data_IF_430018110404
#
_entry.id   IF_430018110404
#
_cell.length_a   1.000
_cell.length_b   1.000
_cell.length_c   1.000
_cell.angle_alpha   90.00
_cell.angle_beta   90.00
_cell.angle_gamma   90.00
#
_symmetry.space_group_name_H-M   'P 1'
#
loop_
_entity.id
_entity.type
_entity.pdbx_description
1 polymer ?
#
# COMPACT_ATOMS: atom_id res chain seq x y z
N UNK A 1 66.37 -31.74 9.39
CA UNK A 1 66.26 -31.72 8.28
C UNK A 1 64.70 -32.36 8.09
N UNK A 2 63.79 -31.38 7.34
CA UNK A 2 62.57 -31.42 7.68
C UNK A 2 61.82 -32.48 6.65
N UNK A 3 61.70 -33.49 6.88
CA UNK A 3 61.11 -34.52 6.28
C UNK A 3 60.05 -34.71 4.89
N UNK A 4 60.24 -35.31 4.19
CA UNK A 4 59.67 -34.47 2.73
C UNK A 4 58.24 -34.88 2.81
N UNK A 5 57.83 -36.20 3.17
CA UNK A 5 56.64 -36.31 3.49
C UNK A 5 55.66 -35.17 4.29
N UNK A 6 56.24 -34.69 5.07
CA UNK A 6 55.71 -33.95 6.20
C UNK A 6 55.26 -32.64 5.45
N UNK A 7 55.96 -31.88 4.22
CA UNK A 7 55.72 -30.73 3.58
C UNK A 7 54.51 -31.35 2.56
N UNK A 8 54.67 -32.25 2.02
CA UNK A 8 53.60 -32.56 0.78
C UNK A 8 52.32 -32.69 1.53
N UNK A 9 52.38 -33.14 2.55
CA UNK A 9 50.74 -33.50 3.66
C UNK A 9 50.08 -31.80 3.97
N UNK A 10 51.10 -31.01 4.51
CA UNK A 10 51.02 -29.68 4.60
C UNK A 10 49.96 -29.04 3.66
N UNK A 11 51.12 -29.46 2.37
CA UNK A 11 50.67 -28.61 1.14
C UNK A 11 49.12 -29.05 0.80
N UNK A 12 48.91 -30.26 0.58
CA UNK A 12 47.59 -31.24 0.41
C UNK A 12 46.66 -30.91 1.20
N UNK A 13 46.92 -30.38 2.26
CA UNK A 13 45.93 -29.83 3.10
C UNK A 13 45.31 -28.26 3.74
N UNK A 14 46.54 -27.61 2.86
CA UNK A 14 46.85 -26.16 2.51
C UNK A 14 45.35 -26.30 1.27
N UNK A 15 45.85 -27.16 0.13
CA UNK A 15 45.09 -26.98 -1.59
C UNK A 15 43.10 -27.29 -1.17
N UNK A 16 43.54 -28.36 0.04
CA UNK A 16 41.94 -28.42 0.21
C UNK A 16 41.05 -27.34 0.77
N UNK A 17 41.95 -26.93 1.77
CA UNK A 17 41.40 -25.44 2.62
C UNK A 17 41.11 -24.25 1.79
N UNK A 18 41.77 -24.50 0.74
CA UNK A 18 41.69 -23.37 -0.42
C UNK A 18 40.49 -23.65 -1.34
N UNK A 19 40.74 -24.46 -1.47
CA UNK A 19 39.02 -24.89 -2.24
C UNK A 19 37.85 -24.88 -1.63
N UNK A 20 37.67 -25.54 -0.56
CA UNK A 20 36.62 -25.30 0.13
C UNK A 20 36.51 -23.60 0.66
N UNK A 21 37.37 -22.87 0.85
CA UNK A 21 37.27 -21.35 1.05
C UNK A 21 36.43 -20.75 -0.24
N UNK A 22 37.06 -21.01 -1.64
CA UNK A 22 37.09 -20.78 -2.89
C UNK A 22 35.30 -20.85 -2.93
N UNK A 23 34.87 -22.26 -2.64
CA UNK A 23 33.51 -22.63 -2.84
C UNK A 23 32.47 -22.10 -1.60
N UNK A 24 33.12 -22.18 -0.67
CA UNK A 24 32.19 -21.03 0.23
C UNK A 24 32.09 -19.35 0.06
N UNK A 25 33.15 -19.06 -0.71
CA UNK A 25 32.77 -17.73 -1.11
C UNK A 25 32.18 -17.41 -2.48
N UNK A 26 32.21 -18.64 -2.97
CA UNK A 26 31.02 -18.76 -4.52
C UNK A 26 29.51 -18.71 -4.19
N UNK A 27 29.56 -19.26 -3.03
CA UNK A 27 28.04 -19.64 -2.59
C UNK A 27 27.53 -18.19 -1.88
N UNK A 28 28.19 -17.60 -0.73
CA UNK A 28 28.82 -16.42 -0.47
C UNK A 28 27.77 -15.21 -1.28
N UNK A 29 28.46 -15.27 -2.05
CA UNK A 29 28.46 -14.74 -3.20
C UNK A 29 26.14 -15.14 -4.07
N UNK A 30 26.31 -16.45 -4.06
CA UNK A 30 25.21 -16.62 -4.89
C UNK A 30 23.70 -16.42 -3.46
N UNK A 31 24.51 -16.64 -2.50
CA UNK A 31 23.00 -15.72 -1.43
C UNK A 31 22.68 -14.82 -0.77
N UNK A 32 23.93 -13.50 -1.43
CA UNK A 32 23.93 -11.83 -1.42
C UNK A 32 23.05 -11.87 -2.33
N UNK A 33 23.41 -12.26 -3.88
CA UNK A 33 22.18 -12.07 -5.07
C UNK A 33 20.97 -12.01 -4.53
N UNK A 34 20.28 -13.79 -4.17
CA UNK A 34 18.83 -14.24 -4.26
C UNK A 34 18.45 -13.26 -2.83
N UNK A 35 19.44 -12.82 -1.80
CA UNK A 35 18.89 -11.52 -0.80
C UNK A 35 18.16 -10.52 -1.73
N UNK A 36 19.41 -9.53 -2.20
CA UNK A 36 19.02 -9.08 -2.91
C UNK A 36 17.86 -9.02 -3.90
N UNK A 37 17.56 -9.78 -4.32
CA UNK A 37 16.21 -10.10 -5.60
C UNK A 37 15.14 -10.08 -4.64
N UNK A 38 15.42 -10.97 -3.51
CA UNK A 38 14.03 -11.09 -2.39
C UNK A 38 13.27 -9.80 -1.70
N UNK A 39 14.47 -8.82 -1.58
CA UNK A 39 14.32 -7.50 -0.65
C UNK A 39 13.45 -7.08 -1.96
N UNK A 40 13.91 -6.48 -3.67
CA UNK A 40 13.33 -6.04 -4.68
C UNK A 40 12.15 -6.36 -4.25
N UNK A 41 11.98 -7.66 -4.96
CA UNK A 41 10.46 -8.21 -4.85
C UNK A 41 9.49 -7.72 -3.48
N UNK A 42 9.84 -7.76 -2.96
CA UNK A 42 9.16 -7.25 -1.31
C UNK A 42 8.71 -5.81 -1.92
N UNK A 43 9.76 -4.93 -2.00
CA UNK A 43 10.03 -3.62 -2.00
C UNK A 43 8.37 -3.33 -3.37
N UNK A 44 8.70 -3.84 -4.32
CA UNK A 44 7.78 -4.06 -5.19
C UNK A 44 6.17 -4.34 -4.71
N UNK A 45 5.97 -5.05 -4.03
CA UNK A 45 5.17 -5.86 -2.94
C UNK A 45 3.99 -4.95 -2.31
N UNK A 46 5.24 -3.98 -1.60
CA UNK A 46 4.87 -2.78 -0.71
C UNK A 46 4.86 -1.94 -1.16
N UNK A 47 4.99 -1.49 -2.91
CA UNK A 47 4.91 -0.18 -3.06
C UNK A 47 3.55 -0.12 -2.85
N UNK A 48 2.81 1.25 -2.32
CA UNK A 48 1.32 1.49 -2.46
C UNK A 48 1.11 1.52 -4.08
N UNK A 49 -0.22 1.55 -4.55
CA UNK A 49 -0.34 1.73 -5.48
C UNK A 49 -0.08 3.21 -6.27
N UNK A 50 0.72 3.48 -7.31
CA UNK A 50 1.12 5.18 -7.31
C UNK A 50 0.24 6.08 -7.77
N UNK A 51 -1.60 4.86 -7.80
CA UNK A 51 -2.76 5.67 -8.55
C UNK A 51 -3.88 5.57 -7.08
N UNK A 52 -3.12 6.18 -6.23
CA UNK A 52 -4.38 6.56 -5.04
C UNK A 52 -4.75 8.18 -5.15
N UNK A 53 -4.94 8.78 -6.96
CA UNK A 53 -5.55 9.58 -7.16
C UNK A 53 -6.92 8.86 -7.82
N UNK A 54 -6.91 7.72 -8.26
CA UNK A 54 -7.89 7.19 -8.53
C UNK A 54 -8.92 7.03 -7.94
N UNK A 55 -9.01 6.53 -6.60
CA UNK A 55 -9.60 6.43 -5.19
C UNK A 55 -10.17 7.93 -5.07
N UNK A 56 -10.17 9.15 -5.79
CA UNK A 56 -10.36 10.50 -5.35
C UNK A 56 -11.15 11.12 -6.15
N UNK A 57 -11.33 10.18 -7.80
CA UNK A 57 -12.17 10.44 -8.90
C UNK A 57 -13.44 9.26 -8.82
N UNK A 58 -13.94 8.96 -7.74
CA UNK A 58 -15.55 8.25 -7.94
C UNK A 58 -16.17 9.65 -8.17
N UNK A 59 -17.12 9.66 -9.44
CA UNK A 59 -18.15 10.41 -9.41
C UNK A 59 -18.91 10.67 -8.51
N UNK A 60 -19.41 11.60 -8.25
CA UNK A 60 -20.57 12.10 -6.98
C UNK A 60 -21.31 11.17 -7.68
N UNK A 61 -22.17 10.25 -6.58
CA UNK A 61 -23.15 9.85 -6.76
C UNK A 61 -24.45 10.72 -6.84
N UNK A 62 -25.47 11.03 -7.86
CA UNK A 62 -26.29 11.59 -7.91
C UNK A 62 -27.92 10.78 -8.17
N UNK A 63 -28.04 9.86 -6.82
CA UNK A 63 -29.50 9.40 -7.00
C UNK A 63 -30.53 10.55 -6.95
N UNK A 64 -31.54 9.70 -7.39
CA UNK A 64 -32.87 10.38 -7.76
C UNK A 64 -34.30 9.56 -7.67
N UNK A 65 -34.51 8.99 -6.22
CA UNK A 65 -35.62 8.00 -5.79
C UNK A 65 -37.33 8.34 -6.12
N UNK A 66 -37.99 7.73 -6.70
CA UNK A 66 -39.03 7.99 -6.73
C UNK A 66 -39.80 8.02 -5.59
N UNK A 67 -40.55 8.77 -5.16
CA UNK A 67 -41.84 8.86 -3.52
C UNK A 67 -40.82 9.73 -2.52
N UNK A 68 -39.31 9.87 -3.10
CA UNK A 68 -39.02 11.19 -1.92
C UNK A 68 -39.13 12.54 -3.01
N UNK A 69 -38.95 13.32 -1.76
CA UNK A 69 -39.48 14.50 -1.80
C UNK A 69 -37.61 15.35 -2.88
N UNK A 70 -37.87 16.43 -3.26
CA UNK A 70 -36.66 16.70 -3.62
C UNK A 70 -35.48 17.18 -2.61
N UNK A 71 -35.60 17.51 -1.28
CA UNK A 71 -35.03 17.74 -0.18
C UNK A 71 -34.37 16.27 0.31
N UNK A 72 -35.05 15.37 0.55
CA UNK A 72 -35.06 13.80 0.51
C UNK A 72 -33.82 13.49 -0.17
N UNK A 73 -33.94 13.61 -1.28
CA UNK A 73 -32.82 12.99 -2.48
C UNK A 73 -32.10 13.92 -1.89
N UNK A 74 -31.87 14.80 -2.02
CA UNK A 74 -30.48 16.27 -1.56
C UNK A 74 -29.56 15.20 -0.58
N UNK A 75 -30.97 15.09 1.01
CA UNK A 75 -29.84 14.62 2.29
C UNK A 75 -29.53 13.72 1.65
N UNK A 76 -30.40 12.31 0.83
CA UNK A 76 -29.59 11.05 0.45
C UNK A 76 -28.29 11.36 -0.35
N UNK A 77 -28.25 12.07 -1.36
CA UNK A 77 -27.01 12.42 -1.60
C UNK A 77 -25.96 12.89 -1.44
N UNK A 78 -26.32 13.69 -0.15
CA UNK A 78 -25.34 14.65 0.95
C UNK A 78 -25.00 13.40 1.69
N UNK A 79 -25.29 12.30 2.11
CA UNK A 79 -25.13 11.22 2.67
C UNK A 79 -24.08 10.12 2.03
N UNK A 80 -24.57 10.31 0.68
CA UNK A 80 -23.85 8.84 0.24
C UNK A 80 -22.24 9.97 -0.60
N UNK A 81 -22.13 11.17 -0.54
CA UNK A 81 -21.04 12.32 -1.20
C UNK A 81 -20.56 12.68 -0.18
N UNK A 82 -19.77 12.27 0.94
CA UNK A 82 -19.37 12.80 2.30
C UNK A 82 -18.41 13.84 1.85
N UNK A 83 -17.81 13.60 0.65
CA UNK A 83 -16.32 14.56 0.53
C UNK A 83 -16.55 15.72 -0.47
N UNK A 84 -17.91 15.38 -0.86
CA UNK A 84 -18.46 16.77 -1.82
C UNK A 84 -18.98 18.25 -0.64
N UNK A 85 -18.25 18.87 -1.58
CA UNK A 85 -18.44 20.51 -1.05
C UNK A 85 -19.63 21.17 -1.04
N UNK A 86 -20.70 20.68 -1.82
CA UNK A 86 -21.58 20.75 -1.75
C UNK A 86 -22.88 20.16 -0.95
N UNK A 87 -22.25 19.07 0.01
CA UNK A 87 -23.07 18.27 0.92
C UNK A 87 -23.28 18.87 2.25
N UNK A 88 -21.74 19.63 2.82
CA UNK A 88 -22.16 20.28 3.78
C UNK A 88 -23.11 21.70 3.58
N UNK A 89 -22.69 22.59 2.48
CA UNK A 89 -23.90 23.40 2.26
C UNK A 89 -25.43 22.90 2.42
N UNK A 90 -25.77 21.69 1.71
CA UNK A 90 -27.36 21.41 1.93
C UNK A 90 -27.51 21.18 3.18
N UNK A 91 -26.72 20.34 3.67
CA UNK A 91 -27.30 20.34 5.56
C UNK A 91 -27.42 21.00 6.46
N UNK A 92 -26.47 22.37 6.05
CA UNK A 92 -26.76 23.74 6.62
C UNK A 92 -28.21 24.31 6.29
N UNK A 93 -28.74 24.35 4.95
CA UNK A 93 -29.90 25.17 5.17
C UNK A 93 -31.59 24.54 5.47
N UNK A 94 -31.33 22.98 5.91
CA UNK A 94 -32.35 22.58 6.54
C UNK A 94 -32.76 22.94 7.94
N UNK A 95 -31.79 23.85 8.62
CA UNK A 95 -32.08 24.05 10.03
C UNK A 95 -32.14 24.77 10.63
N UNK A 96 -33.23 25.65 9.56
CA UNK A 96 -33.77 27.53 9.18
C UNK A 96 -35.25 27.27 9.19
N UNK A 97 -35.75 26.60 8.89
CA UNK A 97 -37.05 27.21 8.38
C UNK A 97 -37.99 25.79 9.44
N UNK A 98 -38.14 25.92 10.62
CA UNK A 98 -38.92 25.65 11.75
C UNK A 98 -39.32 26.63 12.55
N UNK A 99 -39.89 27.99 12.09
CA UNK A 99 -41.02 28.45 13.43
C UNK A 99 -41.13 30.15 12.90
N UNK A 100 -42.24 29.87 11.46
CA UNK A 100 -42.95 31.58 11.86
C UNK A 100 -44.72 30.64 11.45
N UNK A 101 -45.11 31.14 12.87
CA UNK A 101 -46.59 30.80 12.95
C UNK A 101 -47.68 31.37 11.84
N UNK A 102 -48.69 30.45 11.94
CA UNK A 102 -49.46 31.03 11.63
C UNK A 102 -51.42 30.74 12.75
N UNK A 103 -51.02 31.30 13.98
CA UNK A 103 -52.49 31.25 14.68
C UNK A 103 -53.55 31.74 13.53
N UNK A 104 -54.35 31.39 13.32
CA UNK A 104 -55.50 32.13 12.39
C UNK A 104 -57.25 31.09 13.60
N UNK A 105 -57.63 32.37 14.07
CA UNK A 105 -58.79 31.39 14.78
C UNK A 105 -59.85 32.20 13.70
#
# INVERSE_FOLDING_TARGET
MTHPARARKKHFAKRIQQELAQKNLQKLKQLEKRISECQKEIEEMLQPPQNSEEAKRQPPIEIRLHGLTASENIRLNAILNPDCPQTIRSLSVVGEKKHEGRRLG
#
